data_IF_397862142715
#
_entry.id   IF_397862142715
#
_cell.length_a   1.000
_cell.length_b   1.000
_cell.length_c   1.000
_cell.angle_alpha   90.00
_cell.angle_beta   90.00
_cell.angle_gamma   90.00
#
_symmetry.space_group_name_H-M   'P 1'
#
loop_
_entity.id
_entity.type
_entity.pdbx_description
1 polymer ?
#
# COMPACT_ATOMS: atom_id res chain seq x y z
N UNK A 1 -4.87 28.35 22.03
CA UNK A 1 -5.14 27.76 21.18
C UNK A 1 -4.50 26.69 21.86
N UNK A 2 -5.28 25.27 21.59
CA UNK A 2 -4.92 24.26 22.34
C UNK A 2 -3.87 23.56 22.22
N UNK A 3 -2.92 23.07 23.75
CA UNK A 3 -1.76 22.84 23.81
C UNK A 3 -1.34 21.43 23.85
N UNK A 4 -2.48 20.23 23.71
CA UNK A 4 -2.63 19.21 23.89
C UNK A 4 -2.38 18.35 22.97
N UNK A 5 -2.64 16.89 23.21
CA UNK A 5 -2.27 16.30 22.01
C UNK A 5 -3.10 16.06 20.46
N UNK A 6 -4.38 16.71 20.80
CA UNK A 6 -4.49 17.30 18.98
C UNK A 6 -3.54 18.15 17.80
N UNK A 7 -3.08 19.51 18.67
CA UNK A 7 -2.05 20.19 18.41
C UNK A 7 -1.16 19.72 17.89
N UNK A 8 -0.31 18.74 18.33
CA UNK A 8 0.84 17.57 18.11
C UNK A 8 0.50 16.63 16.89
N UNK A 9 -0.46 16.08 17.01
CA UNK A 9 -0.89 15.08 16.04
C UNK A 9 -1.31 15.82 14.82
N UNK A 10 -1.66 17.17 14.97
CA UNK A 10 -1.83 17.83 13.31
C UNK A 10 -0.20 18.61 13.21
N UNK A 11 0.39 19.03 13.72
CA UNK A 11 1.87 19.31 13.58
C UNK A 11 3.10 18.34 12.82
N UNK A 12 2.65 17.35 13.75
CA UNK A 12 3.66 16.20 13.02
C UNK A 12 3.16 14.82 12.09
N UNK A 13 1.46 15.17 12.05
CA UNK A 13 1.17 13.90 10.62
C UNK A 13 0.61 13.04 11.14
N UNK A 14 0.07 12.94 12.51
CA UNK A 14 -0.45 11.47 13.03
C UNK A 14 -1.78 12.01 13.58
N UNK A 15 -2.44 10.95 14.14
CA UNK A 15 -3.63 11.04 14.85
C UNK A 15 -3.45 11.21 16.49
N UNK A 16 -4.15 12.02 17.24
CA UNK A 16 -4.43 12.49 18.80
C UNK A 16 -4.56 10.63 19.37
N UNK A 17 -5.33 10.08 18.82
CA UNK A 17 -5.71 8.29 19.01
C UNK A 17 -3.93 7.75 18.88
N UNK A 18 -3.25 7.85 18.17
CA UNK A 18 -2.24 6.84 18.02
C UNK A 18 -1.15 7.75 19.31
N UNK A 19 -1.26 8.73 19.44
CA UNK A 19 -0.31 9.53 19.95
C UNK A 19 -0.41 8.64 22.02
N UNK A 20 -1.89 8.91 22.03
CA UNK A 20 -2.33 8.41 23.45
C UNK A 20 -1.87 6.76 23.27
N UNK A 21 -2.44 6.06 22.08
CA UNK A 21 -2.03 5.20 22.63
C UNK A 21 -0.19 4.64 22.97
N UNK A 22 0.37 5.30 21.85
CA UNK A 22 1.87 4.83 21.92
C UNK A 22 2.39 5.73 23.16
N UNK A 23 1.90 6.79 23.70
CA UNK A 23 2.38 7.18 25.43
C UNK A 23 1.67 6.95 26.51
N UNK A 24 0.51 6.38 26.11
CA UNK A 24 -0.05 5.79 28.16
C UNK A 24 -0.08 6.86 28.41
N UNK A 25 -0.66 8.18 28.33
CA UNK A 25 -1.09 9.61 29.48
C UNK A 25 -1.98 9.94 28.95
N UNK A 26 -2.54 10.55 30.14
CA UNK A 26 -3.95 11.48 29.24
C UNK A 26 -3.51 12.70 29.03
N UNK A 27 -2.77 13.53 30.19
CA UNK A 27 -2.18 14.53 30.11
C UNK A 27 -0.36 14.88 29.79
N UNK A 28 0.01 15.76 29.07
CA UNK A 28 1.40 15.91 28.63
C UNK A 28 2.02 17.69 29.15
N UNK A 29 2.82 17.65 29.58
CA UNK A 29 3.63 18.71 30.03
C UNK A 29 4.40 19.20 29.07
N UNK A 30 5.06 20.96 28.74
CA UNK A 30 6.00 21.05 28.09
C UNK A 30 7.55 20.65 28.62
N UNK A 31 7.96 19.71 27.38
CA UNK A 31 9.45 18.96 27.82
C UNK A 31 9.01 17.61 27.68
N UNK A 32 8.04 17.54 27.59
CA UNK A 32 7.86 15.67 27.47
C UNK A 32 8.22 15.23 26.22
N UNK A 33 9.30 14.04 26.30
CA UNK A 33 9.37 13.28 25.11
C UNK A 33 8.15 12.12 24.40
N UNK A 34 7.43 12.24 23.66
CA UNK A 34 6.56 11.65 23.01
C UNK A 34 6.69 10.78 22.08
N UNK A 35 6.44 9.51 22.14
CA UNK A 35 6.39 8.81 20.90
C UNK A 35 5.26 8.62 19.68
N UNK A 36 5.82 9.22 18.51
CA UNK A 36 4.28 8.72 17.37
C UNK A 36 5.36 7.74 16.38
N UNK A 37 4.17 7.95 15.58
CA UNK A 37 4.44 7.45 14.38
C UNK A 37 3.22 8.18 13.45
N UNK A 38 4.21 8.96 12.08
CA UNK A 38 3.80 9.55 11.29
C UNK A 38 2.95 8.43 10.35
N UNK A 39 1.63 9.10 9.87
CA UNK A 39 0.56 8.88 8.75
C UNK A 39 1.34 8.68 7.75
N UNK A 40 1.33 7.50 6.71
CA UNK A 40 1.66 7.37 5.56
C UNK A 40 0.09 7.51 4.90
N UNK A 41 0.16 8.31 4.10
CA UNK A 41 -1.00 7.84 2.83
C UNK A 41 -0.41 7.08 1.74
N UNK A 42 -0.80 6.46 1.65
CA UNK A 42 -0.76 4.87 0.69
C UNK A 42 -1.78 5.61 -0.22
N UNK A 43 -1.42 6.19 -1.58
CA UNK A 43 -2.84 6.91 -2.50
C UNK A 43 -3.12 5.48 -3.04
N UNK A 44 -4.16 4.99 -2.66
CA UNK A 44 -4.95 3.89 -3.36
C UNK A 44 -6.00 5.08 -3.95
N UNK A 45 -5.92 4.19 -5.46
CA UNK A 45 -7.21 4.73 -6.47
C UNK A 45 -8.08 3.26 -6.11
N UNK A 46 -9.29 3.48 -5.97
CA UNK A 46 -10.42 2.55 -5.92
C UNK A 46 -10.61 1.49 -7.14
N UNK A 47 -10.35 0.41 -7.31
CA UNK A 47 -10.62 0.02 -8.63
C UNK A 47 -9.08 -0.38 -9.44
N UNK A 48 -7.90 0.45 -9.23
CA UNK A 48 -6.54 0.32 -9.61
C UNK A 48 -6.14 -0.62 -9.22
N UNK A 49 -6.26 -1.96 -9.83
CA UNK A 49 -5.51 -3.55 -9.46
C UNK A 49 -3.80 -3.06 -9.61
N UNK A 50 -3.23 -3.43 -8.79
CA UNK A 50 -1.96 -3.39 -9.01
C UNK A 50 -1.77 -3.95 -10.32
N UNK A 51 -0.81 -3.33 -11.18
CA UNK A 51 -0.40 -3.77 -12.24
C UNK A 51 0.32 -4.50 -12.10
N UNK A 52 0.12 -6.13 -12.11
CA UNK A 52 1.28 -7.58 -11.27
C UNK A 52 0.51 -7.92 -12.38
N UNK A 53 1.78 -8.82 -13.20
CA UNK A 53 1.36 -9.97 -14.18
C UNK A 53 0.74 -10.85 -13.69
N UNK A 54 0.09 -11.69 -12.39
CA UNK A 54 -0.82 -12.27 -11.94
C UNK A 54 -2.25 -11.56 -12.30
N UNK A 55 -2.51 -10.21 -12.03
CA UNK A 55 -3.55 -9.50 -11.70
C UNK A 55 -3.96 -9.26 -13.58
N UNK A 56 -2.84 -9.24 -14.67
CA UNK A 56 -2.94 -9.17 -15.68
C UNK A 56 -3.87 -10.37 -15.83
N UNK A 57 -3.18 -11.40 -15.75
CA UNK A 57 -3.38 -12.91 -16.58
C UNK A 57 -5.13 -13.04 -15.50
N UNK A 58 -5.46 -12.77 -14.30
CA UNK A 58 -6.97 -13.21 -13.70
C UNK A 58 -7.46 -12.26 -14.83
N UNK A 59 -7.57 -10.60 -15.33
CA UNK A 59 -8.28 -9.78 -15.85
C UNK A 59 -8.21 -10.72 -17.33
N UNK A 60 -7.27 -10.67 -18.33
CA UNK A 60 -7.22 -11.12 -19.20
C UNK A 60 -7.30 -12.42 -20.02
N UNK A 61 -6.81 -13.57 -19.28
CA UNK A 61 -7.50 -15.02 -19.64
C UNK A 61 -7.77 -15.68 -18.83
N UNK A 62 -7.28 -16.37 -17.68
CA UNK A 62 -8.09 -16.61 -16.77
C UNK A 62 -7.48 -16.55 -15.28
N UNK A 63 -8.63 -16.33 -14.01
CA UNK A 63 -8.06 -17.27 -13.00
C UNK A 63 -7.98 -18.57 -13.33
N UNK A 64 -6.56 -18.81 -12.69
CA UNK A 64 -6.53 -20.17 -12.88
C UNK A 64 -6.88 -20.71 -11.39
N UNK A 65 -7.71 -20.38 -10.28
CA UNK A 65 -8.01 -20.86 -9.38
C UNK A 65 -9.66 -21.33 -9.67
N UNK A 66 -9.84 -20.49 -10.62
CA UNK A 66 -11.56 -21.00 -10.96
C UNK A 66 -11.52 -21.51 -12.72
N UNK A 67 -10.13 -22.01 -12.84
CA UNK A 67 -10.68 -22.89 -14.26
C UNK A 67 -10.87 -24.17 -14.39
N UNK A 68 -11.76 -24.14 -14.81
CA UNK A 68 -12.92 -25.70 -15.53
C UNK A 68 -11.28 -26.44 -16.15
N UNK A 69 -11.91 -27.54 -16.17
CA UNK A 69 -11.08 -28.84 -17.25
C UNK A 69 -11.66 -28.41 -18.29
N UNK A 70 -11.03 -28.39 -19.47
CA UNK A 70 -11.05 -27.59 -20.91
C UNK A 70 -10.72 -25.98 -20.83
N UNK A 71 -11.41 -25.54 -19.75
CA UNK A 71 -11.21 -23.85 -19.93
C UNK A 71 -9.86 -23.32 -19.25
N UNK A 72 -8.90 -23.59 -19.46
CA UNK A 72 -7.64 -23.73 -18.06
C UNK A 72 -7.18 -22.26 -19.01
N UNK A 73 -7.32 -21.53 -20.11
CA UNK A 73 -6.79 -20.40 -20.62
C UNK A 73 -5.32 -20.79 -20.95
N UNK A 74 -3.90 -19.71 -20.96
CA UNK A 74 -3.03 -19.90 -20.80
C UNK A 74 -2.17 -19.84 -19.96
N UNK A 75 -1.49 -21.00 -19.32
CA UNK A 75 -1.09 -21.06 -18.28
C UNK A 75 0.49 -20.38 -17.60
N UNK A 76 0.75 -19.88 -19.08
CA UNK A 76 2.38 -19.04 -18.87
C UNK A 76 2.16 -17.52 -19.50
N UNK A 77 0.80 -17.42 -19.39
CA UNK A 77 0.42 -16.04 -19.45
C UNK A 77 0.84 -14.84 -18.92
N UNK A 78 1.59 -15.27 -16.95
CA UNK A 78 1.56 -14.19 -16.31
C UNK A 78 3.42 -14.17 -16.74
N UNK A 79 3.99 -15.71 -17.15
CA UNK A 79 5.10 -15.19 -17.48
C UNK A 79 5.54 -14.59 -18.10
N UNK A 80 5.03 -14.75 -19.70
CA UNK A 80 4.96 -13.91 -21.18
C UNK A 80 4.74 -12.53 -20.51
N UNK A 81 3.97 -11.92 -19.40
CA UNK A 81 4.15 -10.75 -19.12
C UNK A 81 5.43 -9.95 -18.08
N UNK A 82 5.82 -10.90 -17.04
CA UNK A 82 6.77 -10.51 -16.76
C UNK A 82 7.72 -10.62 -17.74
N UNK A 83 8.51 -11.39 -19.10
CA UNK A 83 9.23 -11.59 -19.63
C UNK A 83 9.76 -10.15 -20.48
N UNK A 84 7.83 -9.58 -21.28
CA UNK A 84 8.05 -8.53 -21.72
C UNK A 84 8.07 -7.34 -20.85
N UNK A 85 7.62 -6.99 -19.96
CA UNK A 85 7.95 -6.24 -19.31
C UNK A 85 9.60 -6.07 -18.66
N UNK A 86 9.97 -7.00 -18.37
CA UNK A 86 11.67 -7.09 -17.82
C UNK A 86 12.52 -6.66 -19.55
N UNK A 87 11.91 -6.73 -20.81
CA UNK A 87 12.80 -6.41 -21.65
C UNK A 87 12.62 -5.03 -22.65
N UNK A 88 11.54 -4.09 -22.09
CA UNK A 88 11.05 -3.09 -21.64
C UNK A 88 11.79 -1.92 -20.95
N UNK A 89 11.58 -2.66 -19.55
CA UNK A 89 12.63 -1.58 -18.76
C UNK A 89 13.95 -1.94 -18.70
N UNK A 90 14.53 -2.94 -19.21
CA UNK A 90 16.15 -3.71 -19.76
C UNK A 90 16.00 -2.32 -21.17
N UNK A 91 15.35 -1.80 -21.98
CA UNK A 91 15.37 -1.39 -23.01
C UNK A 91 15.66 0.39 -22.52
N UNK A 92 14.80 1.01 -21.85
CA UNK A 92 14.36 2.18 -21.25
C UNK A 92 15.57 2.64 -20.18
N UNK A 93 16.61 1.28 -19.84
CA UNK A 93 17.28 2.12 -19.07
C UNK A 93 18.80 1.87 -19.87
N UNK A 94 18.72 1.85 -21.59
CA UNK A 94 20.35 2.42 -21.96
C UNK A 94 20.25 3.65 -22.35
#
# INVERSE_FOLDING_TARGET
>A
GDRGYSSIAKKIGTTQSVLTKLNGVKVIHPGDKLKYKKAHLEQYIPGWLLFTPENIQKQYNIDPTKAQPGHRGDHTYADKIRFTYALIVADESK
#
